data_IF_146305006063
#
_entry.id   IF_146305006063
#
_cell.length_a   1.000
_cell.length_b   1.000
_cell.length_c   1.000
_cell.angle_alpha   90.00
_cell.angle_beta   90.00
_cell.angle_gamma   90.00
#
_symmetry.space_group_name_H-M   'P 1'
#
loop_
_entity.id
_entity.type
_entity.pdbx_description
1 polymer ?
#
# COMPACT_ATOMS: atom_id res chain seq x y z
N UNK A 1 11.31 -17.43 -5.76
CA UNK A 1 11.91 -16.59 -5.91
C UNK A 1 11.36 -16.12 -4.58
N UNK A 2 12.54 -15.16 -3.98
CA UNK A 2 12.31 -14.55 -1.96
C UNK A 2 10.72 -13.77 -2.07
N UNK A 3 10.29 -14.35 -1.01
CA UNK A 3 9.16 -13.42 -0.74
C UNK A 3 9.40 -12.04 -0.12
N UNK A 4 9.06 -11.09 -0.27
CA UNK A 4 8.57 -9.90 1.02
C UNK A 4 7.14 -9.94 0.72
N UNK A 5 6.79 -10.32 2.14
CA UNK A 5 5.62 -10.34 2.91
C UNK A 5 5.65 -9.86 4.45
N UNK A 6 4.82 -8.87 4.94
CA UNK A 6 5.15 -8.30 6.05
C UNK A 6 3.20 -8.19 6.97
N UNK A 7 3.43 -8.63 8.23
CA UNK A 7 2.41 -8.48 9.02
C UNK A 7 2.48 -7.02 9.95
N UNK A 8 1.67 -6.38 9.32
CA UNK A 8 1.62 -4.68 9.47
C UNK A 8 1.03 -4.37 10.98
N UNK A 9 1.46 -3.36 11.99
CA UNK A 9 0.33 -3.51 13.15
C UNK A 9 -0.49 -2.08 12.67
N UNK A 10 -1.64 -1.92 12.35
CA UNK A 10 -2.89 -0.94 12.19
C UNK A 10 -2.65 -0.11 13.51
N UNK A 11 -2.45 -0.56 14.47
CA UNK A 11 -3.11 -0.52 15.98
C UNK A 11 -1.66 0.99 15.79
N UNK A 12 -0.35 0.71 15.91
CA UNK A 12 0.73 1.97 15.78
C UNK A 12 0.74 2.39 14.28
N UNK A 13 -0.37 2.05 13.01
CA UNK A 13 -0.39 2.83 11.75
C UNK A 13 -1.02 4.09 12.10
N UNK A 14 -2.18 3.85 12.99
CA UNK A 14 -2.98 4.92 13.30
C UNK A 14 -2.78 5.89 14.82
N UNK A 15 -2.20 5.00 15.95
CA UNK A 15 -1.81 5.51 17.17
C UNK A 15 -0.05 5.72 17.32
N UNK A 16 0.76 6.31 16.54
CA UNK A 16 1.96 5.80 16.30
C UNK A 16 3.02 6.20 18.02
N UNK A 17 3.60 5.38 18.75
CA UNK A 17 4.23 5.55 19.63
C UNK A 17 5.67 5.13 19.26
N UNK A 18 6.69 5.85 19.84
CA UNK A 18 8.00 6.06 19.56
C UNK A 18 8.87 4.74 19.78
N UNK A 19 8.52 4.31 21.13
CA UNK A 19 8.72 3.10 21.58
C UNK A 19 8.73 1.80 21.71
N UNK A 20 7.68 1.70 20.54
CA UNK A 20 6.90 0.43 19.80
C UNK A 20 7.84 0.31 18.11
N UNK A 21 8.12 -1.11 17.90
CA UNK A 21 8.87 -1.26 17.10
C UNK A 21 8.82 -2.00 16.59
N UNK A 22 6.89 -2.10 16.22
CA UNK A 22 6.08 -2.97 15.33
C UNK A 22 6.33 -2.53 13.93
N UNK A 23 6.36 -2.70 12.93
CA UNK A 23 6.30 -2.84 11.01
C UNK A 23 4.89 -2.07 10.74
N UNK A 24 5.05 -0.84 10.21
CA UNK A 24 4.18 -0.29 9.90
C UNK A 24 3.66 0.06 8.31
N UNK A 25 2.63 0.42 8.06
CA UNK A 25 3.04 0.79 5.93
C UNK A 25 1.09 1.61 5.81
N UNK A 26 1.42 2.24 4.88
CA UNK A 26 0.69 3.35 4.58
C UNK A 26 0.25 3.09 2.85
N UNK A 27 -0.85 3.18 2.46
CA UNK A 27 -0.62 3.84 0.97
C UNK A 27 -1.37 5.30 1.16
N UNK A 28 -0.70 5.78 0.38
CA UNK A 28 -0.10 7.56 0.43
C UNK A 28 -1.64 8.35 -0.91
N UNK A 29 -1.45 7.06 -1.68
CA UNK A 29 -2.05 7.87 -2.79
C UNK A 29 -2.53 6.35 -3.78
N UNK A 30 -4.10 6.52 -4.13
CA UNK A 30 -4.59 5.77 -5.03
C UNK A 30 -5.26 5.70 -6.16
N UNK A 31 -5.25 5.46 -7.41
CA UNK A 31 -6.17 5.78 -8.22
C UNK A 31 -6.63 4.94 -8.99
N UNK A 32 -8.17 4.21 -9.01
CA UNK A 32 -8.11 2.86 -9.46
C UNK A 32 -9.05 3.32 -10.57
N UNK A 33 -9.13 2.97 -11.97
CA UNK A 33 -9.94 2.59 -13.31
C UNK A 33 -9.89 4.13 -13.26
N UNK A 34 -9.47 5.28 -13.17
CA UNK A 34 -9.32 6.79 -12.80
C UNK A 34 -10.48 7.44 -12.14
N UNK A 35 -10.79 6.64 -10.39
CA UNK A 35 -11.00 6.91 -9.24
C UNK A 35 -10.29 7.05 -8.71
N UNK A 36 -9.75 8.30 -7.97
CA UNK A 36 -9.06 9.09 -6.82
C UNK A 36 -9.54 8.36 -5.51
N UNK A 37 -8.60 7.49 -4.68
CA UNK A 37 -9.40 7.79 -3.59
C UNK A 37 -8.80 8.96 -2.47
N UNK A 38 -9.38 9.18 -1.47
CA UNK A 38 -8.73 10.66 -0.99
C UNK A 38 -7.51 10.28 0.49
N UNK A 39 -6.63 11.19 0.74
CA UNK A 39 -5.63 10.53 1.74
C UNK A 39 -6.51 11.64 2.85
N UNK A 40 -7.39 10.92 3.60
CA UNK A 40 -8.07 11.72 4.20
C UNK A 40 -7.43 10.72 5.77
N UNK A 41 -6.77 10.17 6.14
CA UNK A 41 -5.79 10.08 7.29
C UNK A 41 -5.16 10.82 8.03
N UNK A 42 -5.17 12.24 7.66
CA UNK A 42 -4.56 13.45 7.71
C UNK A 42 -3.35 13.30 9.21
N UNK A 43 -3.58 12.66 10.33
CA UNK A 43 -2.98 12.62 11.46
C UNK A 43 -2.20 11.45 11.47
N UNK A 44 -2.05 10.69 10.91
CA UNK A 44 -1.01 9.95 10.68
C UNK A 44 0.17 10.51 11.26
N UNK A 45 1.09 9.88 11.83
CA UNK A 45 2.11 10.09 12.08
C UNK A 45 3.51 9.64 10.90
N UNK A 46 4.31 10.26 10.87
CA UNK A 46 5.75 9.77 9.73
C UNK A 46 6.38 9.17 11.06
N UNK A 47 6.78 7.51 11.08
CA UNK A 47 7.70 6.92 11.69
C UNK A 47 8.97 7.33 11.56
N UNK A 48 9.63 8.00 10.24
CA UNK A 48 10.84 8.31 10.25
C UNK A 48 11.34 9.86 11.19
N UNK A 49 9.98 10.35 11.59
CA UNK A 49 9.90 12.43 12.45
C UNK A 49 8.21 12.37 13.09
N UNK A 50 8.86 10.86 14.05
CA UNK A 50 7.64 11.04 14.96
C UNK A 50 6.62 12.55 15.58
N UNK A 51 7.12 13.32 15.12
CA UNK A 51 6.56 14.94 15.76
C UNK A 51 6.09 15.66 14.39
N UNK A 52 5.78 14.30 13.33
CA UNK A 52 5.48 15.65 12.03
C UNK A 52 4.33 14.49 11.72
N UNK A 53 3.40 14.97 10.89
CA UNK A 53 2.09 14.04 10.07
C UNK A 53 2.87 13.54 8.92
N UNK A 54 2.73 12.51 8.54
CA UNK A 54 2.96 11.89 7.28
C UNK A 54 2.95 12.86 5.91
N UNK A 55 4.17 13.75 5.26
CA UNK A 55 3.09 14.93 4.30
C UNK A 55 2.18 14.73 3.30
N UNK A 56 2.40 13.67 2.93
CA UNK A 56 1.78 12.98 1.88
C UNK A 56 -0.07 12.56 2.13
N UNK A 57 -0.15 12.52 3.35
CA UNK A 57 -1.19 12.61 3.77
C UNK A 57 -1.82 10.51 3.62
N UNK A 58 -2.34 9.60 4.11
CA UNK A 58 -2.56 8.42 4.39
C UNK A 58 -4.22 7.95 3.51
N UNK A 59 -4.60 7.27 2.63
CA UNK A 59 -5.80 7.04 2.40
C UNK A 59 -5.74 5.42 3.05
N UNK A 60 -5.02 4.52 3.51
CA UNK A 60 -5.29 3.46 4.21
C UNK A 60 -4.10 2.76 4.70
N UNK A 61 -4.57 2.44 6.02
CA UNK A 61 -3.44 2.22 7.01
C UNK A 61 -3.09 0.69 7.00
N UNK A 62 -1.68 -0.01 6.72
CA UNK A 62 -2.28 -1.44 6.10
C UNK A 62 -1.79 -2.18 7.20
N UNK A 63 -2.63 -3.47 7.30
CA UNK A 63 -2.20 -4.70 8.01
C UNK A 63 -1.04 -5.41 7.35
N UNK A 64 -1.39 -5.74 6.13
CA UNK A 64 -0.21 -6.47 5.21
C UNK A 64 -0.40 -6.23 3.88
N UNK A 65 1.08 -6.64 3.94
CA UNK A 65 1.42 -6.45 2.52
C UNK A 65 2.18 -7.82 1.63
N UNK A 66 2.13 -8.11 0.77
CA UNK A 66 2.58 -9.02 0.16
C UNK A 66 3.44 -8.81 -1.60
N UNK A 67 4.76 -9.06 -1.53
CA UNK A 67 4.88 -9.60 -2.73
C UNK A 67 5.81 -10.61 -3.27
N UNK A 68 5.81 -11.55 -4.43
CA UNK A 68 6.80 -12.80 -4.54
C UNK A 68 8.34 -12.00 -5.35
N UNK A 69 7.99 -11.17 -5.40
CA UNK A 69 9.76 -10.05 -5.96
C UNK A 69 9.73 -10.32 -6.85
N UNK A 70 8.59 -11.47 -8.19
CA UNK A 70 8.93 -11.38 -9.27
C UNK A 70 8.33 -10.00 -10.37
N UNK A 71 8.50 -9.85 -11.38
CA UNK A 71 8.82 -9.02 -12.19
C UNK A 71 7.20 -8.97 -12.69
N UNK A 72 6.72 -9.73 -12.71
CA UNK A 72 5.11 -9.99 -13.13
C UNK A 72 4.42 -10.25 -12.31
N UNK A 73 4.97 -10.49 -10.96
CA UNK A 73 3.71 -10.58 -9.96
C UNK A 73 3.07 -9.75 -8.94
N UNK A 74 2.12 -9.93 -8.82
CA UNK A 74 1.19 -9.05 -8.48
C UNK A 74 1.31 -9.06 -7.01
N UNK A 75 1.35 -7.36 -6.14
CA UNK A 75 1.62 -6.70 -5.28
C UNK A 75 0.26 -6.93 -4.10
N UNK A 76 -0.14 -7.43 -3.28
CA UNK A 76 -1.71 -7.81 -2.30
C UNK A 76 -1.28 -6.68 -1.07
N UNK A 77 -2.14 -6.05 -1.15
CA UNK A 77 -2.59 -4.89 0.41
C UNK A 77 -3.52 -5.44 0.59
N UNK A 78 -4.10 -5.00 1.88
CA UNK A 78 -4.94 -5.18 2.86
C UNK A 78 -4.56 -4.20 3.71
N UNK A 79 -5.47 -3.25 4.05
CA UNK A 79 -5.67 -2.39 4.99
C UNK A 79 -7.05 -1.81 5.27
N UNK A 80 -6.81 -0.70 6.26
CA UNK A 80 -7.87 0.07 6.83
C UNK A 80 -7.84 1.15 6.05
N UNK A 81 -9.61 1.58 5.21
CA UNK A 81 -9.76 2.97 4.66
C UNK A 81 -11.38 3.42 6.03
N UNK A 82 -11.17 4.72 5.47
CA UNK A 82 -12.50 5.86 5.84
C UNK A 82 -13.37 5.64 5.66
N UNK A 83 -14.59 5.93 5.88
CA UNK A 83 -15.80 6.01 5.20
C UNK A 83 -16.38 6.32 4.52
N UNK A 84 -15.66 7.62 3.90
CA UNK A 84 -15.95 8.21 2.30
C UNK A 84 -15.41 6.91 1.21
N UNK A 85 -13.80 6.87 1.30
CA UNK A 85 -13.25 5.66 0.38
C UNK A 85 -13.94 4.25 0.37
N UNK A 86 -14.34 3.77 1.65
CA UNK A 86 -15.66 3.00 2.02
C UNK A 86 -16.66 2.61 0.74
N UNK A 87 -17.09 3.94 1.35
CA UNK A 87 -18.31 4.57 -0.04
C UNK A 87 -17.95 4.34 -1.14
N UNK A 88 -16.93 4.84 -1.47
CA UNK A 88 -16.31 5.13 -3.25
C UNK A 88 -15.85 3.55 -3.65
N UNK A 89 -15.15 2.59 -3.07
CA UNK A 89 -14.52 1.33 -3.04
C UNK A 89 -15.87 0.38 -3.35
N UNK A 90 -17.11 0.71 -2.70
CA UNK A 90 -18.12 0.31 -2.70
C UNK A 90 -19.21 -0.07 -4.26
N UNK A 91 -19.11 1.85 -3.92
CA UNK A 91 -19.68 2.17 -5.43
C UNK A 91 -19.04 1.86 -7.01
N UNK A 92 -17.65 1.66 -6.66
CA UNK A 92 -17.08 1.09 -7.92
C UNK A 92 -16.25 -0.53 -7.92
N UNK A 93 -17.24 -1.16 -6.94
CA UNK A 93 -17.17 -2.92 -7.33
C UNK A 93 -18.36 -3.05 -7.18
N UNK A 94 -19.72 -2.21 -7.73
CA UNK A 94 -21.52 -2.25 -7.90
C UNK A 94 -21.25 -1.81 -9.98
N UNK A 95 -20.25 -1.18 -9.82
CA UNK A 95 -20.32 -0.63 -11.29
C UNK A 95 -19.38 -1.47 -12.07
N UNK A 96 -19.54 -1.19 -13.61
CA UNK A 96 -18.47 -2.04 -14.42
C UNK A 96 -17.25 -1.57 -14.72
N UNK A 97 -16.05 -2.39 -14.88
CA UNK A 97 -14.96 -2.00 -15.04
C UNK A 97 -14.72 -1.82 -16.46
N UNK A 98 -14.25 -0.82 -17.06
CA UNK A 98 -14.14 -0.75 -18.34
C UNK A 98 -12.16 -0.34 -18.06
N UNK A 99 -12.12 0.82 -17.19
CA UNK A 99 -10.56 0.76 -16.87
C UNK A 99 -10.00 -0.02 -15.26
N UNK A 100 -8.95 -0.93 -15.53
CA UNK A 100 -8.64 -1.27 -14.66
C UNK A 100 -6.93 -0.92 -14.02
N UNK A 101 -6.81 0.19 -14.52
CA UNK A 101 -5.46 1.12 -14.67
C UNK A 101 -5.33 1.58 -12.66
N UNK A 102 -4.20 0.78 -12.34
CA UNK A 102 -3.88 1.64 -10.85
C UNK A 102 -2.95 2.55 -10.64
N UNK A 103 -2.91 3.22 -10.91
CA UNK A 103 -2.06 4.59 -10.10
C UNK A 103 -1.86 4.80 -8.65
N UNK A 104 -0.70 4.34 -8.13
CA UNK A 104 -0.74 4.37 -6.12
C UNK A 104 0.78 4.87 -6.27
N UNK A 105 0.33 4.87 -4.74
CA UNK A 105 1.72 5.19 -4.19
C UNK A 105 1.69 4.70 -2.73
N UNK A 106 2.97 4.06 -1.82
CA UNK A 106 2.80 3.05 -0.90
C UNK A 106 4.20 3.63 -0.19
N UNK A 107 3.96 3.36 1.06
CA UNK A 107 5.59 2.97 2.03
C UNK A 107 5.36 1.81 3.04
N UNK A 108 5.89 1.38 3.28
CA UNK A 108 6.58 0.25 4.35
C UNK A 108 7.83 0.50 5.36
N UNK A 109 7.12 0.91 6.52
CA UNK A 109 8.28 1.07 7.56
C UNK A 109 7.94 -0.02 8.02
N UNK A 110 10.16 -0.33 8.82
CA UNK A 110 10.10 -1.30 9.95
C UNK A 110 11.34 -0.70 10.92
N UNK A 111 11.56 -0.98 12.18
CA UNK A 111 12.64 -1.00 13.19
C UNK A 111 13.86 -1.31 12.93
N UNK A 112 14.62 -0.55 12.51
CA UNK A 112 15.78 -0.98 12.30
C UNK A 112 16.31 -1.13 14.19
N UNK A 113 16.76 -2.20 14.94
CA UNK A 113 17.11 -2.51 16.18
C UNK A 113 18.67 -2.03 16.35
N UNK A 114 19.24 -2.25 15.28
CA UNK A 114 20.64 -1.34 15.70
C UNK A 114 21.10 -0.40 15.20
N UNK A 115 20.06 0.49 14.44
CA UNK A 115 20.23 1.85 14.27
C UNK A 115 18.79 2.72 15.14
N UNK A 116 18.46 1.51 16.03
CA UNK A 116 17.40 2.22 16.79
C UNK A 116 16.31 3.31 16.19
N UNK A 117 15.95 3.05 14.85
CA UNK A 117 14.82 4.09 14.28
C UNK A 117 14.34 3.47 12.71
N UNK A 118 13.24 3.81 12.76
CA UNK A 118 13.00 3.76 11.67
C UNK A 118 13.31 3.60 10.45
N UNK A 119 13.05 3.06 9.06
CA UNK A 119 12.97 3.11 8.19
C UNK A 119 12.41 2.82 7.09
N UNK A 120 12.22 3.31 5.68
CA UNK A 120 11.54 3.21 4.77
C UNK A 120 12.10 1.70 3.75
N UNK A 121 11.74 0.43 4.15
CA UNK A 121 11.69 -0.98 3.95
C UNK A 121 11.20 -1.29 2.59
N UNK A 122 10.18 -0.87 1.87
CA UNK A 122 9.75 -0.75 0.97
C UNK A 122 8.85 0.42 0.13
N UNK A 123 9.06 0.77 -0.58
CA UNK A 123 8.70 2.16 -1.45
C UNK A 123 9.40 2.23 -3.04
N UNK A 124 8.56 3.24 -3.25
CA UNK A 124 9.33 3.96 -4.55
C UNK A 124 8.41 5.50 -4.50
N UNK A 125 9.52 6.28 -4.66
CA UNK A 125 9.16 7.82 -4.27
C UNK A 125 8.07 8.37 -5.41
N UNK A 126 8.40 8.21 -7.02
CA UNK A 126 7.35 7.96 -8.03
C UNK A 126 6.20 7.46 -7.62
N UNK A 127 4.86 7.89 -8.23
CA UNK A 127 3.93 7.14 -8.42
C UNK A 127 4.59 5.68 -9.31
N UNK A 128 3.62 5.08 -8.85
CA UNK A 128 3.80 3.67 -9.44
C UNK A 128 2.35 3.25 -10.12
N UNK A 129 2.37 2.40 -11.77
CA UNK A 129 1.70 2.17 -12.51
C UNK A 129 1.06 0.37 -12.25
N UNK A 130 0.13 0.29 -12.54
CA UNK A 130 -0.42 -0.91 -12.41
C UNK A 130 -1.48 -1.48 -13.11
N UNK A 131 -1.95 -2.52 -12.45
CA UNK A 131 -3.35 -2.78 -13.35
C UNK A 131 -4.23 -3.79 -12.27
N UNK A 132 -5.18 -3.74 -11.97
CA UNK A 132 -6.01 -4.56 -10.94
C UNK A 132 -5.75 -5.91 -11.39
N UNK A 133 -5.56 -6.81 -10.25
CA UNK A 133 -5.20 -8.32 -10.52
C UNK A 133 -6.69 -8.95 -10.61
N UNK A 134 -6.76 -9.66 -11.38
CA UNK A 134 -7.80 -10.70 -11.84
C UNK A 134 -7.58 -12.20 -11.63
N UNK A 135 -8.58 -12.33 -11.04
CA UNK A 135 -8.57 -13.75 -10.79
C UNK A 135 -9.96 -14.43 -11.42
N UNK A 136 -9.46 -15.27 -12.72
CA UNK A 136 -10.31 -15.43 -13.98
C UNK A 136 -11.28 -14.02 -14.30
N UNK A 137 -12.31 -14.16 -14.30
CA UNK A 137 -13.46 -12.69 -14.18
C UNK A 137 -13.77 -11.58 -13.18
N UNK A 138 -13.17 -12.68 -12.24
CA UNK A 138 -13.38 -11.89 -10.41
C UNK A 138 -12.01 -10.71 -10.60
N UNK A 139 -12.10 -9.24 -10.56
CA UNK A 139 -10.90 -8.32 -9.95
C UNK A 139 -10.96 -8.37 -8.44
N UNK A 140 -9.75 -8.50 -8.27
CA UNK A 140 -9.34 -8.86 -6.64
C UNK A 140 -8.99 -7.16 -6.18
N UNK A 141 -10.35 -7.16 -6.00
CA UNK A 141 -10.38 -5.81 -4.97
C UNK A 141 -11.78 -6.45 -3.79
N UNK A 142 -11.79 -6.11 -2.49
CA UNK A 142 -12.59 -5.92 -2.02
C UNK A 142 -12.91 -4.89 -0.85
N UNK A 143 -13.94 -4.89 0.14
CA UNK A 143 -14.03 -3.82 1.08
C UNK A 143 -15.30 -4.65 1.70
N UNK A 144 -14.90 -4.36 3.28
CA UNK A 144 -15.54 -4.80 4.40
C UNK A 144 -17.32 -4.02 4.79
N UNK A 145 -17.98 -4.85 5.09
CA UNK A 145 -19.71 -3.93 5.21
C UNK A 145 -19.28 -3.59 6.29
N UNK A 146 -18.49 -4.40 7.55
CA UNK A 146 -18.48 -4.03 9.08
C UNK A 146 -17.46 -3.08 9.67
N UNK A 147 -17.46 -2.18 9.93
CA UNK A 147 -16.31 -1.53 10.92
C UNK A 147 -15.57 -2.48 11.71
N UNK A 148 -14.06 -2.11 11.04
CA UNK A 148 -12.82 -2.91 11.91
C UNK A 148 -13.00 -2.78 13.55
N UNK A 149 -12.40 -3.69 14.33
CA UNK A 149 -12.71 -3.64 15.38
C UNK A 149 -10.88 -3.34 16.10
N UNK A 150 -9.75 -3.65 15.18
CA UNK A 150 -8.35 -3.36 15.30
C UNK A 150 -8.45 -1.82 16.08
N UNK A 151 -9.07 -1.00 15.43
CA UNK A 151 -9.03 0.00 15.77
C UNK A 151 -10.74 1.12 15.87
N UNK A 152 -11.14 1.65 17.18
CA UNK A 152 -12.57 2.49 16.81
C UNK A 152 -12.75 3.26 16.78
N UNK A 153 -11.50 3.90 16.80
CA UNK A 153 -11.74 5.85 16.05
C UNK A 153 -10.27 6.03 15.37
N UNK A 154 -10.20 6.83 14.04
CA UNK A 154 -11.69 6.79 13.84
C UNK A 154 -12.14 5.84 12.71
N UNK A 155 -13.59 5.66 12.72
CA UNK A 155 -14.51 4.58 12.38
C UNK A 155 -13.72 3.98 10.81
N UNK A 156 -13.04 2.87 10.42
CA UNK A 156 -12.64 2.32 9.35
C UNK A 156 -12.79 0.54 8.74
N UNK A 157 -12.05 0.60 7.88
CA UNK A 157 -13.00 -0.62 7.09
C UNK A 157 -11.94 -1.20 6.32
N UNK A 158 -11.69 -2.78 6.40
CA UNK A 158 -10.95 -3.16 5.87
C UNK A 158 -11.24 -3.40 4.27
N UNK A 159 -9.75 -2.95 3.66
CA UNK A 159 -9.76 -2.57 1.53
C UNK A 159 -8.61 -4.09 1.88
N UNK A 160 -9.21 -4.28 0.90
CA UNK A 160 -7.95 -5.39 -0.18
C UNK A 160 -7.88 -5.04 -1.36
N UNK A 161 -7.31 -5.24 -2.25
CA UNK A 161 -6.60 -4.76 -3.68
C UNK A 161 -5.26 -5.77 -3.89
N UNK A 162 -5.32 -6.46 -4.74
CA UNK A 162 -3.83 -6.97 -5.47
C UNK A 162 -4.01 -5.89 -7.25
N UNK A 163 -2.53 -5.74 -7.22
CA UNK A 163 -1.94 -4.93 -8.29
C UNK A 163 -1.25 -5.59 -9.10
N UNK A 164 -1.35 -5.68 -10.71
CA UNK A 164 -0.43 -6.44 -11.29
C UNK A 164 0.42 -5.17 -11.70
N UNK A 165 1.60 -5.65 -12.20
CA UNK A 165 2.35 -4.46 -13.07
C UNK A 165 1.75 -4.57 -14.85
N UNK A 166 2.01 -2.82 -14.85
CA UNK A 166 1.83 -2.79 -16.62
C UNK A 166 2.80 -2.98 -17.52
N UNK A 167 2.74 -3.02 -18.12
CA UNK A 167 4.23 -3.14 -19.82
C UNK A 167 5.04 -1.97 -19.59
N UNK A 168 5.43 -1.68 -18.15
CA UNK A 168 6.31 -0.49 -17.60
C UNK A 168 7.13 -1.32 -16.86
N UNK A 169 8.26 -0.80 -16.83
CA UNK A 169 9.43 -1.29 -16.12
C UNK A 169 9.67 -0.01 -14.77
N UNK A 170 9.34 -0.77 -13.46
CA UNK A 170 9.44 0.20 -12.38
C UNK A 170 10.37 -0.25 -11.49
N UNK A 171 10.94 0.33 -10.70
CA UNK A 171 12.31 0.21 -9.95
C UNK A 171 12.05 0.45 -8.87
N UNK A 172 11.49 -0.60 -7.68
CA UNK A 172 11.52 -0.91 -6.42
C UNK A 172 12.50 -0.65 -5.33
N UNK A 173 12.49 0.06 -4.26
CA UNK A 173 13.51 0.01 -3.29
C UNK A 173 12.72 -1.06 -1.98
N UNK A 174 13.69 -2.47 -1.90
CA UNK A 174 13.72 -3.05 -0.70
C UNK A 174 15.16 -2.52 0.10
N UNK A 175 14.52 -2.26 1.20
CA UNK A 175 15.88 -1.88 2.49
C UNK A 175 15.47 -3.14 3.75
N UNK A 176 16.58 -3.51 4.21
CA UNK A 176 16.99 -4.28 5.62
C UNK A 176 17.79 -3.27 6.47
N UNK A 177 17.78 -2.28 6.32
CA UNK A 177 17.87 -1.12 7.56
C UNK A 177 18.43 0.11 6.84
N UNK A 178 18.19 1.56 7.28
CA UNK A 178 18.68 2.64 7.07
C UNK A 178 19.92 2.62 5.99
N UNK A 179 20.57 1.29 5.89
CA UNK A 179 22.23 2.12 5.16
C UNK A 179 21.95 0.67 3.95
N UNK A 180 21.28 -0.39 4.12
CA UNK A 180 21.63 -1.42 3.10
C UNK A 180 19.42 -1.92 1.99
N UNK A 181 20.40 -1.31 1.17
CA UNK A 181 18.93 -1.15 0.38
C UNK A 181 19.24 -1.39 -1.37
N UNK A 182 18.09 -2.79 -1.48
CA UNK A 182 18.44 -3.16 -3.31
C UNK A 182 17.25 -2.83 -3.77
N UNK A 183 17.35 -2.83 -5.10
CA UNK A 183 16.48 -2.19 -6.04
C UNK A 183 15.73 -3.41 -6.27
N UNK A 184 14.62 -3.85 -6.87
CA UNK A 184 14.36 -4.57 -7.60
C UNK A 184 12.87 -4.27 -8.44
N UNK A 185 12.79 -4.34 -10.01
CA UNK A 185 11.86 -4.81 -10.70
C UNK A 185 10.46 -5.02 -10.83
N UNK A 186 9.82 -4.21 -11.16
CA UNK A 186 8.63 -4.93 -11.61
C UNK A 186 7.49 -3.88 -12.72
N UNK A 187 7.38 -5.06 -12.80
CA UNK A 187 6.66 -4.47 -15.07
C UNK A 187 8.04 -5.03 -15.59
N UNK A 188 7.76 -5.30 -17.04
CA UNK A 188 8.54 -5.21 -18.12
C UNK A 188 8.37 -4.66 -19.20
N UNK A 189 9.09 -3.60 -19.72
CA UNK A 189 8.95 -2.81 -20.87
C UNK A 189 8.85 -3.96 -21.82
N UNK A 190 7.79 -3.35 -22.81
CA UNK A 190 7.63 -4.37 -23.64
C UNK A 190 8.32 -3.98 -25.43
N UNK A 191 9.61 -4.34 -25.39
CA UNK A 191 10.15 -4.48 -26.73
C UNK A 191 8.69 -4.51 -28.23
N UNK A 192 9.44 -3.03 -28.27
CA UNK A 192 8.41 -2.59 -29.50
C UNK A 192 8.44 -3.83 -31.18
N UNK A 193 7.70 -4.65 -31.03
CA UNK A 193 7.58 -5.19 -31.78
C UNK A 193 7.46 -4.85 -32.96
N UNK A 194 9.10 -5.42 -33.55
CA UNK A 194 9.51 -5.27 -34.99
C UNK A 194 8.82 -5.86 -36.15
#
# INVERSE_FOLDING_TARGET
>A
MPQFSRNLDVYQGFNFKKDKQSPVGYITAITIGGEALSADQETIKDPENPDAAIADKVVAVLNHYLWDTGVTDAMYFSGQVSVANKQKIAEMLLGNFSNIEVNFKYVIYEYDPIGKKYFKSNFLDAEMKGLLEKNGDDLNMSIADNESREVQSPKNFTFQIGIKPQASEQSLNLATSSTKKIAKKWGITEAAAK
#
